data_IF_279770761950
#
_entry.id   IF_279770761950
#
_cell.length_a   1.000
_cell.length_b   1.000
_cell.length_c   1.000
_cell.angle_alpha   90.00
_cell.angle_beta   90.00
_cell.angle_gamma   90.00
#
_symmetry.space_group_name_H-M   'P 1'
#
loop_
_entity.id
_entity.type
_entity.pdbx_description
1 polymer ?
#
# COMPACT_ATOMS: atom_id res chain seq x y z
N UNK A 1 12.90 0.43 20.20
CA UNK A 1 12.80 -0.46 19.32
C UNK A 1 11.31 -0.07 19.11
N UNK A 2 10.81 0.24 18.30
CA UNK A 2 9.34 0.04 18.46
C UNK A 2 9.02 -1.23 17.56
N UNK A 3 8.22 -2.18 18.97
CA UNK A 3 8.07 -3.23 18.66
C UNK A 3 6.85 -3.57 17.66
N UNK A 4 6.71 -2.82 16.57
CA UNK A 4 5.68 -2.91 15.62
C UNK A 4 5.28 -4.53 14.72
N UNK A 5 5.18 -5.41 14.96
CA UNK A 5 4.54 -6.17 14.12
C UNK A 5 3.68 -6.11 12.97
N UNK A 6 4.44 -5.50 11.79
CA UNK A 6 4.19 -4.92 10.62
C UNK A 6 3.44 -6.56 9.44
N UNK A 7 2.77 -6.69 9.27
CA UNK A 7 2.83 -7.81 8.21
C UNK A 7 2.06 -7.76 6.75
N UNK A 8 2.28 -8.10 5.77
CA UNK A 8 1.97 -8.49 4.54
C UNK A 8 0.45 -8.43 4.94
N UNK A 9 -0.27 -7.24 3.77
CA UNK A 9 -1.25 -7.35 3.50
C UNK A 9 -2.12 -6.27 4.73
N UNK A 10 -1.13 -5.70 5.52
CA UNK A 10 -1.56 -4.97 6.56
C UNK A 10 -1.73 -3.21 6.23
N UNK A 11 -2.63 -2.10 6.59
CA UNK A 11 -2.58 -1.11 6.01
C UNK A 11 -2.42 -0.68 7.07
N UNK A 12 -1.73 0.59 6.83
CA UNK A 12 -0.87 1.47 8.04
C UNK A 12 -1.21 2.83 7.58
N UNK A 13 -1.23 3.91 8.45
CA UNK A 13 -0.11 5.21 8.18
C UNK A 13 1.27 5.07 8.37
N UNK A 14 1.71 5.53 7.14
CA UNK A 14 2.93 5.64 6.99
C UNK A 14 3.20 7.03 6.71
N UNK A 15 4.46 7.77 7.52
CA UNK A 15 5.32 8.71 6.59
C UNK A 15 5.67 8.81 5.49
N UNK A 16 5.03 9.13 4.43
CA UNK A 16 5.74 8.77 2.94
C UNK A 16 5.71 10.45 2.50
N UNK A 17 7.04 10.44 1.95
CA UNK A 17 7.57 11.42 1.19
C UNK A 17 7.12 11.67 -0.06
N UNK A 18 6.83 13.03 -0.19
CA UNK A 18 6.76 13.49 -1.71
C UNK A 18 7.31 13.29 -3.03
N UNK A 19 7.19 13.30 -4.01
CA UNK A 19 7.80 12.80 -4.83
C UNK A 19 8.56 13.63 -6.06
N UNK A 20 8.19 14.86 -5.98
CA UNK A 20 8.70 16.04 -5.85
C UNK A 20 9.22 16.87 -5.18
N UNK A 21 9.67 16.80 -4.20
CA UNK A 21 9.70 17.47 -3.24
C UNK A 21 10.41 15.99 -1.79
N UNK A 22 11.09 14.74 -1.88
CA UNK A 22 11.50 14.47 -0.55
C UNK A 22 12.09 14.74 1.05
N UNK A 23 12.00 16.32 0.69
CA UNK A 23 12.59 16.95 2.09
C UNK A 23 10.87 17.05 2.99
N UNK A 24 9.68 16.80 2.49
CA UNK A 24 8.55 16.99 2.51
C UNK A 24 7.90 15.52 2.80
N UNK A 25 6.96 14.97 3.74
CA UNK A 25 6.40 13.63 3.84
C UNK A 25 4.85 14.34 4.82
N UNK A 26 4.24 13.67 4.25
CA UNK A 26 2.78 13.28 4.94
C UNK A 26 2.46 11.72 5.26
N UNK A 27 1.64 12.20 6.29
CA UNK A 27 0.57 10.53 6.51
C UNK A 27 0.44 10.30 5.41
N UNK A 28 0.13 9.02 5.12
CA UNK A 28 -0.55 8.27 3.67
C UNK A 28 -0.78 7.06 4.01
N UNK A 29 -2.02 6.39 4.08
CA UNK A 29 -2.39 4.99 4.13
C UNK A 29 -1.61 4.06 2.93
N UNK A 30 -1.02 3.01 3.50
CA UNK A 30 -0.41 1.88 2.45
C UNK A 30 -0.67 0.77 2.95
N UNK A 31 -0.44 -0.33 1.31
CA UNK A 31 -0.61 -1.65 2.07
C UNK A 31 0.77 -1.85 2.07
N UNK A 32 1.41 -2.60 3.26
CA UNK A 32 2.55 -3.49 3.01
C UNK A 32 2.35 -5.05 2.02
N UNK A 33 3.39 -5.44 1.25
CA UNK A 33 3.48 -6.33 0.65
C UNK A 33 4.57 -7.13 1.08
N UNK A 34 5.63 -6.98 1.35
CA UNK A 34 6.65 -7.37 1.66
C UNK A 34 7.40 -6.84 2.58
N UNK A 35 8.11 -7.48 3.26
CA UNK A 35 9.16 -7.68 4.24
C UNK A 35 10.73 -7.96 4.13
N UNK A 36 11.72 -7.96 3.95
CA UNK A 36 12.96 -7.91 3.73
C UNK A 36 14.37 -7.62 4.56
N UNK A 37 14.57 -8.02 5.30
CA UNK A 37 15.67 -7.48 6.45
C UNK A 37 15.14 -6.10 6.70
N UNK A 38 14.74 -5.56 7.37
CA UNK A 38 13.81 -4.74 8.41
C UNK A 38 13.03 -3.10 7.09
N UNK A 39 13.25 -4.02 6.48
CA UNK A 39 12.75 -2.99 4.94
C UNK A 39 11.42 -3.66 4.01
N UNK A 40 10.35 -2.99 4.20
CA UNK A 40 9.16 -3.09 3.68
C UNK A 40 8.80 -2.43 2.53
N UNK A 41 8.51 -3.60 1.36
CA UNK A 41 7.50 -2.91 0.14
C UNK A 41 6.19 -2.82 0.22
N UNK A 42 5.62 -1.35 0.44
CA UNK A 42 4.28 -1.21 0.43
C UNK A 42 3.62 -0.44 -0.87
N UNK A 43 2.93 -0.28 -0.93
CA UNK A 43 2.14 0.20 -1.96
C UNK A 43 1.37 1.63 -1.05
N UNK A 44 1.16 2.68 -2.10
CA UNK A 44 0.67 3.36 -1.77
C UNK A 44 -1.20 3.55 -1.76
N UNK A 45 -1.64 4.52 -0.93
CA UNK A 45 -3.61 3.94 -1.19
C UNK A 45 -3.65 5.81 -1.30
N UNK A 46 -5.02 5.91 -1.91
CA UNK A 46 -5.71 7.23 -2.45
C UNK A 46 -6.98 6.92 -2.26
N UNK A 47 -7.52 7.95 -1.67
CA UNK A 47 -8.90 8.26 -1.75
C UNK A 47 -9.52 8.57 -3.11
N UNK A 48 -8.85 8.59 -4.02
CA UNK A 48 -9.28 9.26 -5.38
C UNK A 48 -9.33 8.19 -6.09
N UNK A 49 -10.57 8.34 -6.78
CA UNK A 49 -11.22 6.84 -8.01
C UNK A 49 -9.48 6.26 -8.52
N UNK A 50 -10.20 4.99 -9.25
CA UNK A 50 -9.40 4.77 -10.28
C UNK A 50 -8.73 5.29 -11.54
N UNK A 51 -7.87 5.23 -12.28
CA UNK A 51 -7.94 6.12 -13.37
C UNK A 51 -7.14 5.05 -14.21
N UNK A 52 -8.15 5.38 -15.38
CA UNK A 52 -8.24 4.53 -16.23
C UNK A 52 -7.29 4.29 -17.23
N UNK A 53 -6.84 5.58 -17.08
CA UNK A 53 -5.48 5.80 -18.08
C UNK A 53 -3.88 5.48 -17.35
N UNK A 54 -4.36 4.68 -16.13
CA UNK A 54 -2.76 4.49 -15.22
C UNK A 54 -3.02 2.87 -15.03
N UNK A 55 -2.09 2.07 -15.60
CA UNK A 55 -2.04 0.98 -14.98
C UNK A 55 -1.54 0.91 -13.84
N UNK A 56 -2.26 -0.36 -12.84
CA UNK A 56 -2.21 -0.71 -11.61
C UNK A 56 -2.90 -0.15 -10.38
N UNK A 57 -4.06 0.61 -10.86
CA UNK A 57 -5.04 1.50 -10.08
C UNK A 57 -6.41 0.28 -9.58
N UNK A 58 -5.79 -0.33 -8.41
CA UNK A 58 -6.96 -1.48 -7.43
C UNK A 58 -8.06 -0.46 -6.60
N UNK A 59 -9.31 -0.67 -7.12
CA UNK A 59 -10.57 -0.28 -6.13
C UNK A 59 -10.42 -1.05 -5.36
N UNK A 60 -10.33 -0.97 -4.17
CA UNK A 60 -10.54 -1.34 -2.74
C UNK A 60 -12.34 -1.98 -2.70
N UNK A 61 -12.43 -3.17 -2.65
CA UNK A 61 -14.32 -3.95 -2.66
C UNK A 61 -14.27 -3.59 -1.15
N UNK A 62 -13.74 -4.15 -0.41
CA UNK A 62 -13.89 -3.77 1.57
C UNK A 62 -13.00 -3.44 2.36
N UNK A 63 -12.93 -1.66 1.43
CA UNK A 63 -12.38 -0.97 2.41
C UNK A 63 -13.02 -0.41 3.63
N UNK A 64 -14.09 -0.87 4.24
CA UNK A 64 -14.44 -0.36 5.36
C UNK A 64 -14.07 -1.69 6.07
N UNK A 65 -14.23 -3.05 5.69
CA UNK A 65 -13.90 -3.90 6.53
C UNK A 65 -12.83 -4.38 6.58
N UNK A 66 -11.90 -3.55 6.21
CA UNK A 66 -10.05 -3.44 6.12
C UNK A 66 -9.94 -2.57 6.91
N UNK A 67 -10.61 -1.24 7.30
CA UNK A 67 -10.26 -0.87 8.26
C UNK A 67 -10.89 0.85 7.62
N UNK A 68 -10.36 0.91 6.68
CA UNK A 68 -10.32 2.50 5.57
C UNK A 68 -11.74 3.20 5.66
N UNK A 69 -11.38 4.74 6.01
CA UNK A 69 -12.50 5.62 6.29
C UNK A 69 -13.84 5.58 5.38
N UNK A 70 -12.88 5.36 4.18
CA UNK A 70 -13.34 6.18 3.09
C UNK A 70 -13.21 4.67 1.43
N UNK A 71 -13.99 5.05 0.09
CA UNK A 71 -13.72 4.07 -1.04
C UNK A 71 -12.60 4.24 -1.18
N UNK A 72 -11.28 3.57 -1.50
CA UNK A 72 -10.10 3.88 -1.65
C UNK A 72 -9.73 3.27 -2.99
N UNK A 73 -8.25 3.59 -3.63
CA UNK A 73 -7.85 2.76 -4.31
C UNK A 73 -6.01 2.35 -4.27
N UNK A 74 -5.97 1.23 -4.40
CA UNK A 74 -4.53 1.18 -4.04
C UNK A 74 -3.59 1.09 -5.31
N UNK A 75 -2.27 1.46 -5.59
CA UNK A 75 -2.26 1.86 -6.43
C UNK A 75 -0.54 1.10 -6.62
N UNK A 76 -0.49 0.12 -7.56
CA UNK A 76 0.20 -0.74 -7.49
C UNK A 76 1.42 -0.36 -8.55
N UNK A 77 1.25 0.70 -9.15
CA UNK A 77 2.81 1.37 -9.85
C UNK A 77 3.09 2.39 -9.21
N UNK A 78 3.19 2.30 -7.60
CA UNK A 78 3.44 3.63 -6.90
C UNK A 78 4.05 2.52 -5.51
N UNK A 79 5.01 1.81 -5.84
CA UNK A 79 5.70 1.10 -4.86
C UNK A 79 6.42 1.92 -3.64
N UNK A 80 6.99 1.81 -2.54
CA UNK A 80 7.53 2.62 -1.49
C UNK A 80 8.08 1.39 -1.05
N UNK A 81 9.42 1.88 -0.60
CA UNK A 81 10.44 1.55 0.58
C UNK A 81 10.42 2.20 1.64
N UNK A 82 10.12 1.72 3.06
CA UNK A 82 9.35 1.78 4.00
C UNK A 82 10.82 1.11 5.18
N UNK A 83 10.90 1.94 6.28
CA UNK A 83 11.48 1.62 7.66
C UNK A 83 10.24 1.02 8.78
N UNK A 84 10.97 0.34 9.71
CA UNK A 84 10.29 0.66 10.39
C UNK A 84 9.56 1.90 11.09
N UNK A 85 10.53 2.83 11.83
CA UNK A 85 9.85 3.94 11.57
C UNK A 85 8.94 4.60 10.99
N UNK A 86 9.02 4.73 10.17
CA UNK A 86 8.12 5.43 8.77
C UNK A 86 6.14 4.65 9.07
N UNK A 87 6.03 3.47 9.80
CA UNK A 87 4.99 3.27 10.19
C UNK A 87 4.52 4.09 11.38
N UNK A 88 3.46 4.37 11.24
CA UNK A 88 2.74 5.49 12.51
C UNK A 88 1.76 4.37 13.32
N UNK A 89 0.81 4.06 12.29
CA UNK A 89 -0.79 3.57 12.90
C UNK A 89 -1.48 2.59 12.10
N UNK A 90 -0.96 1.07 12.82
CA UNK A 90 -1.99 0.73 12.19
C UNK A 90 -3.35 0.98 11.77
N UNK A 91 -4.32 0.64 10.24
CA UNK A 91 -5.48 0.72 10.11
C UNK A 91 -6.27 -0.42 9.96
N UNK A 92 -5.66 -1.49 9.71
CA UNK A 92 -6.33 -3.27 9.74
C UNK A 92 -5.97 -3.65 8.80
N UNK A 93 -6.50 -4.71 8.20
CA UNK A 93 -5.86 -5.91 7.32
C UNK A 93 -6.40 -5.94 5.87
N UNK A 94 -5.81 -6.10 4.80
CA UNK A 94 -6.25 -6.14 3.73
C UNK A 94 -7.43 -7.07 3.46
N UNK A 95 -8.77 -7.27 2.98
CA UNK A 95 -9.71 -8.35 2.63
C UNK A 95 -8.85 -9.49 1.38
N UNK A 96 -9.29 -10.92 1.49
CA UNK A 96 -9.07 -11.92 1.04
C UNK A 96 -9.70 -11.38 -0.52
N UNK A 97 -10.62 -10.91 -0.97
CA UNK A 97 -11.09 -10.62 -2.01
C UNK A 97 -10.09 -9.43 -2.82
N UNK A 98 -9.51 -8.84 -1.72
CA UNK A 98 -9.22 -7.22 -1.96
C UNK A 98 -7.60 -7.68 -2.63
N UNK A 99 -6.85 -8.60 -1.57
CA UNK A 99 -5.48 -9.56 -1.86
C UNK A 99 -5.64 -10.10 -2.74
N UNK A 100 -6.24 -10.86 -3.46
CA UNK A 100 -6.45 -11.55 -4.54
C UNK A 100 -6.02 -10.47 -5.67
N UNK A 101 -7.05 -9.55 -5.77
CA UNK A 101 -7.46 -8.88 -6.77
C UNK A 101 -5.91 -7.94 -6.83
N UNK A 102 -5.25 -7.46 -6.09
CA UNK A 102 -3.48 -6.71 -5.89
C UNK A 102 -2.91 -7.85 -6.64
N UNK A 103 -2.83 -9.16 -6.08
CA UNK A 103 -1.95 -9.93 -6.53
C UNK A 103 -2.05 -10.31 -8.18
N UNK A 104 -3.02 -10.55 -8.22
CA UNK A 104 -3.31 -10.55 -9.85
C UNK A 104 -2.42 -9.29 -10.61
N UNK A 105 -2.77 -8.20 -10.11
CA UNK A 105 -1.77 -7.59 -11.10
C UNK A 105 -0.17 -7.08 -10.66
N UNK A 106 0.07 -7.90 -9.54
CA UNK A 106 1.54 -8.03 -9.22
C UNK A 106 2.15 -9.36 -9.57
N UNK A 107 1.02 -10.24 -10.13
CA UNK A 107 1.55 -11.59 -10.87
C UNK A 107 1.61 -10.85 -12.58
N UNK A 108 0.89 -10.28 -13.37
CA UNK A 108 0.88 -9.93 -13.97
C UNK A 108 2.09 -8.75 -15.02
N UNK A 109 2.46 -7.80 -13.58
CA UNK A 109 3.94 -7.36 -13.53
C UNK A 109 5.20 -8.21 -14.06
N UNK A 110 5.40 -9.65 -13.45
CA UNK A 110 6.20 -10.25 -13.01
C UNK A 110 6.29 -11.11 -14.23
N UNK A 111 4.87 -11.52 -14.97
CA UNK A 111 5.31 -12.58 -16.52
C UNK A 111 5.20 -11.59 -17.63
N UNK A 112 5.18 -10.40 -17.36
CA UNK A 112 5.21 -9.16 -18.78
C UNK A 112 7.27 -9.13 -18.17
N UNK A 113 7.78 -9.04 -17.27
CA UNK A 113 9.34 -8.67 -16.99
C UNK A 113 10.38 -10.12 -17.46
N UNK A 114 9.66 -11.06 -17.87
CA UNK A 114 10.33 -12.61 -18.58
C UNK A 114 9.48 -12.79 -19.76
#
# INVERSE_FOLDING_TARGET
MDDKDIKPYDLWFASVAYEDDPSKADDRPVLVIDEKRGIYAALKITRTPPRESFWGEYRVQKWRQAGLSDPSTIRISKFLRLAPKDFRRKIGTLRMVDVAGVQNYIDRLYKNTL
#
